data_IF_770249515897
#
_entry.id   IF_770249515897
#
_cell.length_a   1.000
_cell.length_b   1.000
_cell.length_c   1.000
_cell.angle_alpha   90.00
_cell.angle_beta   90.00
_cell.angle_gamma   90.00
#
_symmetry.space_group_name_H-M   'P 1'
#
loop_
_entity.id
_entity.type
_entity.pdbx_description
1 polymer ?
#
# COMPACT_ATOMS: atom_id res chain seq x y z
N UNK A 1 -18.96 13.23 16.63
CA UNK A 1 -17.53 12.32 16.82
C UNK A 1 -18.10 10.48 17.48
N UNK A 2 -19.14 9.76 17.24
CA UNK A 2 -19.42 8.29 17.33
C UNK A 2 -19.29 7.76 16.57
N UNK A 3 -19.37 8.18 14.90
CA UNK A 3 -19.17 7.55 13.84
C UNK A 3 -17.75 7.36 13.23
N UNK A 4 -16.85 8.64 13.58
CA UNK A 4 -15.80 8.42 13.12
C UNK A 4 -14.64 7.46 14.15
N UNK A 5 -15.24 7.83 15.71
CA UNK A 5 -14.53 6.92 16.55
C UNK A 5 -14.71 5.03 16.04
N UNK A 6 -15.80 4.92 15.59
CA UNK A 6 -16.20 3.57 15.17
C UNK A 6 -15.58 3.42 14.12
N UNK A 7 -15.21 4.45 13.15
CA UNK A 7 -14.45 3.83 11.50
C UNK A 7 -12.82 3.70 11.98
N UNK A 8 -12.77 4.38 12.65
CA UNK A 8 -11.02 4.10 13.24
C UNK A 8 -11.34 2.66 14.08
N UNK A 9 -11.73 2.17 14.85
CA UNK A 9 -11.97 0.98 15.63
C UNK A 9 -12.40 -0.19 14.03
N UNK A 10 -13.07 -0.02 13.05
CA UNK A 10 -13.28 -1.22 12.20
C UNK A 10 -11.85 -1.14 11.58
N UNK A 11 -11.43 0.27 11.16
CA UNK A 11 -10.46 0.34 10.31
C UNK A 11 -8.83 -1.01 11.18
N UNK A 12 -8.64 -0.61 12.70
CA UNK A 12 -7.96 -1.38 13.51
C UNK A 12 -8.29 -3.13 13.44
N UNK A 13 -9.72 -3.50 13.18
CA UNK A 13 -10.31 -4.92 13.62
C UNK A 13 -10.27 -5.64 12.34
N UNK A 14 -10.56 -4.96 10.67
CA UNK A 14 -10.02 -5.23 9.44
C UNK A 14 -8.37 -5.74 9.37
N UNK A 15 -7.48 -5.32 10.09
CA UNK A 15 -6.33 -5.19 9.80
C UNK A 15 -6.16 -6.72 10.86
N UNK A 16 -6.45 -7.15 11.41
CA UNK A 16 -6.29 -8.23 12.50
C UNK A 16 -6.96 -9.27 11.47
N UNK A 17 -8.35 -9.38 10.87
CA UNK A 17 -8.81 -10.28 10.43
C UNK A 17 -8.58 -11.23 9.42
N UNK A 18 -7.49 -10.50 9.06
CA UNK A 18 -6.34 -10.72 8.14
C UNK A 18 -5.53 -12.59 8.60
N UNK A 19 -5.25 -12.19 9.79
CA UNK A 19 -4.40 -13.50 10.44
C UNK A 19 -5.03 -14.77 11.38
N UNK A 20 -5.17 -16.00 10.42
CA UNK A 20 -5.02 -17.45 10.67
C UNK A 20 -3.38 -17.92 11.32
N UNK A 21 -3.41 -18.61 12.68
CA UNK A 21 -1.92 -18.52 12.81
C UNK A 21 -1.18 -19.14 12.55
N UNK A 22 0.07 -19.23 12.20
CA UNK A 22 1.49 -19.97 12.50
C UNK A 22 2.61 -19.38 12.62
N UNK A 23 3.20 -19.23 14.21
CA UNK A 23 4.75 -18.74 14.18
C UNK A 23 5.31 -20.04 13.74
N UNK A 24 6.63 -19.06 12.73
CA UNK A 24 8.08 -20.04 12.70
C UNK A 24 8.54 -20.31 14.69
N UNK A 25 9.06 -21.08 14.22
CA UNK A 25 9.62 -21.16 15.90
C UNK A 25 11.02 -20.78 16.05
N UNK A 26 10.72 -19.81 16.76
CA UNK A 26 12.48 -18.93 17.22
C UNK A 26 13.05 -18.50 16.37
N UNK A 27 13.60 -16.97 16.66
CA UNK A 27 14.49 -16.06 15.79
C UNK A 27 15.69 -16.89 15.76
N UNK A 28 16.61 -16.77 14.79
CA UNK A 28 17.81 -17.00 14.14
C UNK A 28 18.64 -16.22 15.00
N UNK A 29 19.06 -16.90 16.72
CA UNK A 29 20.04 -15.99 17.45
C UNK A 29 21.60 -16.10 16.63
N UNK A 30 21.85 -15.17 15.97
CA UNK A 30 22.84 -14.45 15.74
C UNK A 30 23.15 -13.15 16.11
N UNK A 31 23.63 -13.38 17.59
CA UNK A 31 24.40 -12.26 18.33
C UNK A 31 25.18 -11.85 17.32
N UNK A 32 24.98 -10.09 16.87
CA UNK A 32 26.05 -9.44 16.35
C UNK A 32 26.78 -9.14 17.09
N UNK A 33 27.59 -9.47 18.03
CA UNK A 33 28.34 -8.76 18.68
C UNK A 33 30.11 -8.22 18.20
N UNK A 34 29.55 -7.34 17.73
CA UNK A 34 30.09 -6.28 17.30
C UNK A 34 30.21 -5.28 16.56
N UNK A 35 28.94 -5.59 15.50
CA UNK A 35 28.24 -4.49 14.96
C UNK A 35 28.13 -2.87 15.15
N UNK A 36 29.01 -1.95 15.11
CA UNK A 36 28.32 -0.44 15.21
C UNK A 36 27.32 -0.07 15.27
N UNK A 37 26.70 0.86 16.34
CA UNK A 37 24.80 1.35 16.66
C UNK A 37 25.12 1.99 15.57
N UNK A 38 25.38 2.42 14.76
CA UNK A 38 25.32 3.34 13.24
C UNK A 38 24.87 2.49 12.33
N UNK A 39 25.14 1.13 12.59
CA UNK A 39 25.01 -0.16 11.72
C UNK A 39 23.12 0.33 11.14
N UNK A 40 22.82 0.66 9.96
CA UNK A 40 21.26 0.45 9.58
C UNK A 40 20.42 -0.47 10.20
N UNK A 41 21.23 -1.94 10.02
CA UNK A 41 20.95 -2.98 10.62
C UNK A 41 20.26 -3.48 12.06
N UNK A 42 21.61 -2.94 12.50
CA UNK A 42 21.52 -2.84 14.41
C UNK A 42 20.49 -1.71 14.36
N UNK A 43 20.02 -1.21 14.19
CA UNK A 43 19.29 0.21 14.65
C UNK A 43 17.88 -0.42 14.16
N UNK A 44 18.02 -0.77 12.85
CA UNK A 44 16.46 -1.37 12.67
C UNK A 44 16.09 -2.70 13.41
N UNK A 45 16.74 -3.61 13.80
CA UNK A 45 16.74 -4.52 15.16
C UNK A 45 16.54 -4.15 16.39
N UNK A 46 16.76 -3.47 16.78
CA UNK A 46 16.82 -2.50 18.48
C UNK A 46 15.58 -1.71 18.42
N UNK A 47 15.06 -1.25 16.69
CA UNK A 47 13.75 -0.69 17.02
C UNK A 47 12.63 -1.58 17.17
N UNK A 48 12.62 -3.27 16.44
CA UNK A 48 11.79 -3.67 16.37
C UNK A 48 11.81 -4.50 17.80
N UNK A 49 13.31 -4.70 18.78
CA UNK A 49 12.78 -5.32 19.89
C UNK A 49 12.04 -4.69 20.51
N UNK A 50 11.97 -2.97 20.58
CA UNK A 50 11.66 -1.80 21.50
C UNK A 50 9.99 -2.08 21.06
N UNK A 51 9.84 -2.08 19.60
CA UNK A 51 8.04 -2.51 19.50
C UNK A 51 7.55 -3.65 19.71
N UNK A 52 8.12 -4.58 20.37
CA UNK A 52 7.72 -5.70 21.18
C UNK A 52 7.83 -5.48 22.52
N UNK A 53 8.63 -5.10 23.32
CA UNK A 53 8.72 -4.93 24.32
C UNK A 53 8.08 -3.95 24.97
N UNK A 54 7.46 -3.12 24.16
CA UNK A 54 6.67 -1.82 25.25
C UNK A 54 4.99 -2.36 24.56
N UNK A 55 4.54 -3.40 24.23
CA UNK A 55 3.74 -3.70 23.50
C UNK A 55 2.67 -4.11 25.03
N UNK A 56 1.17 -3.44 25.43
CA UNK A 56 0.34 -3.43 26.20
C UNK A 56 0.04 -5.09 26.75
N UNK A 57 0.02 -5.45 28.14
CA UNK A 57 -0.10 -7.10 28.36
C UNK A 57 -1.27 -7.63 29.22
N UNK A 58 -2.05 -6.34 29.21
CA UNK A 58 -3.31 -6.48 29.82
C UNK A 58 -4.14 -5.07 29.30
N UNK A 59 -5.62 -4.98 29.34
CA UNK A 59 -6.62 -4.26 28.45
C UNK A 59 -6.23 -2.75 29.57
N UNK A 60 -6.53 -2.81 30.70
CA UNK A 60 -6.21 -1.69 31.57
C UNK A 60 -4.63 -1.08 31.35
N UNK A 61 -3.80 -1.45 30.56
CA UNK A 61 -2.83 -0.88 30.28
C UNK A 61 -2.81 -0.53 28.73
N UNK A 62 -3.35 -1.20 27.70
CA UNK A 62 -4.03 -1.11 26.61
C UNK A 62 -4.40 0.22 26.76
N UNK A 63 -6.05 0.46 27.16
CA UNK A 63 -6.83 1.48 27.45
C UNK A 63 -6.10 2.72 27.85
N UNK A 64 -5.78 2.38 29.27
CA UNK A 64 -4.93 4.21 29.05
C UNK A 64 -4.02 4.24 28.22
N UNK A 65 -2.93 3.55 27.77
CA UNK A 65 -1.88 3.65 26.46
C UNK A 65 -2.59 4.47 25.27
N UNK A 66 -3.79 3.83 24.80
CA UNK A 66 -4.45 4.17 24.47
C UNK A 66 -5.09 5.84 24.03
N UNK A 67 -5.33 6.16 25.51
CA UNK A 67 -6.20 7.57 25.99
C UNK A 67 -4.99 8.63 25.72
N UNK A 68 -4.32 7.99 26.31
CA UNK A 68 -2.62 9.07 26.41
C UNK A 68 -2.44 9.40 24.60
N UNK A 69 -2.10 8.62 23.99
CA UNK A 69 -1.88 8.33 22.50
C UNK A 69 -2.42 9.24 21.67
N UNK A 70 -4.21 8.85 21.67
CA UNK A 70 -4.82 9.70 20.74
C UNK A 70 -5.72 10.40 21.47
N UNK A 71 -5.63 10.70 22.83
CA UNK A 71 -6.68 11.74 23.78
C UNK A 71 -7.66 11.35 23.73
N UNK A 72 -8.46 9.98 23.12
CA UNK A 72 -9.69 9.92 23.16
C UNK A 72 -9.55 8.68 24.00
N UNK A 73 -10.93 8.35 24.26
CA UNK A 73 -11.21 7.14 25.12
C UNK A 73 -11.56 5.66 24.19
N UNK A 74 -10.86 4.37 24.46
CA UNK A 74 -11.20 3.86 23.35
C UNK A 74 -12.46 3.62 22.83
N UNK A 75 -12.55 3.01 22.00
CA UNK A 75 -13.59 2.24 20.79
C UNK A 75 -14.89 1.51 21.85
N UNK A 76 -16.04 1.60 21.26
CA UNK A 76 -16.93 0.36 21.94
C UNK A 76 -16.31 -0.97 21.02
N UNK A 77 -16.35 -2.00 22.41
CA UNK A 77 -15.69 -3.34 21.63
C UNK A 77 -14.36 -3.68 21.69
N UNK A 78 -13.76 -2.78 22.40
CA UNK A 78 -12.23 -2.58 22.26
C UNK A 78 -11.71 -3.56 23.39
N UNK A 79 -12.51 -4.39 23.98
CA UNK A 79 -11.97 -5.32 25.20
C UNK A 79 -12.04 -6.57 24.36
N UNK A 80 -13.19 -6.81 23.27
CA UNK A 80 -13.25 -7.92 22.25
C UNK A 80 -11.80 -7.88 21.25
N UNK A 81 -11.87 -6.57 20.77
CA UNK A 81 -10.52 -6.33 20.18
C UNK A 81 -8.74 -6.83 20.54
N UNK A 82 -9.03 -6.23 22.21
CA UNK A 82 -7.91 -6.65 22.60
C UNK A 82 -7.42 -8.05 23.10
N UNK A 83 -8.34 -9.22 23.23
CA UNK A 83 -8.34 -10.62 23.64
C UNK A 83 -8.55 -11.35 21.83
N UNK A 84 -9.20 -10.72 21.35
CA UNK A 84 -9.05 -11.12 19.53
C UNK A 84 -7.28 -10.82 19.23
N UNK A 85 -6.78 -9.19 19.47
CA UNK A 85 -5.43 -9.32 18.98
C UNK A 85 -4.46 -10.29 19.72
N UNK A 86 -4.78 -10.50 20.77
CA UNK A 86 -3.78 -11.62 21.80
C UNK A 86 -4.29 -13.07 21.43
N UNK A 87 -4.95 -13.02 21.13
CA UNK A 87 -5.38 -14.91 20.52
C UNK A 87 -4.28 -15.25 19.23
N UNK A 88 -4.46 -13.73 18.65
CA UNK A 88 -3.81 -13.59 17.23
C UNK A 88 -2.29 -13.37 17.07
N UNK A 89 -1.63 -13.11 18.41
CA UNK A 89 -0.56 -12.62 18.95
C UNK A 89 -0.27 -11.06 17.66
N UNK A 90 -1.05 -10.83 17.44
CA UNK A 90 -1.12 -8.99 17.02
C UNK A 90 -0.35 -8.16 17.95
N UNK A 91 0.02 -6.69 17.73
CA UNK A 91 0.57 -5.71 17.79
C UNK A 91 -0.52 -5.22 18.97
N UNK A 92 -0.55 -4.35 20.02
CA UNK A 92 -1.68 -4.15 20.64
C UNK A 92 -1.72 -2.72 20.15
N UNK A 93 -0.63 -1.53 20.67
CA UNK A 93 -0.37 -0.34 20.96
C UNK A 93 0.16 0.20 19.71
N UNK A 94 0.27 -0.38 18.24
CA UNK A 94 1.18 0.61 17.15
C UNK A 94 0.07 0.13 15.93
N UNK A 95 -1.21 1.19 15.92
CA UNK A 95 -1.65 1.17 15.46
C UNK A 95 -1.66 2.80 14.66
N UNK A 96 -1.08 3.49 14.43
CA UNK A 96 -0.98 4.76 14.93
C UNK A 96 -1.60 5.50 13.77
N UNK A 97 -1.07 5.06 12.35
CA UNK A 97 -1.59 5.15 11.20
C UNK A 97 -3.42 5.76 10.87
N UNK A 98 -4.10 4.69 11.89
CA UNK A 98 -5.36 5.46 12.02
C UNK A 98 -5.90 6.38 12.91
N UNK A 99 -5.36 6.52 13.70
CA UNK A 99 -5.21 8.03 14.48
C UNK A 99 -4.66 8.71 13.68
N UNK A 100 -3.37 8.90 12.82
CA UNK A 100 -3.40 9.83 11.93
C UNK A 100 -4.14 10.26 10.86
N UNK A 101 -4.63 9.10 10.11
CA UNK A 101 -5.70 9.56 8.61
C UNK A 101 -7.30 10.29 9.85
N UNK A 102 -7.31 9.72 10.82
CA UNK A 102 -8.72 10.36 11.29
C UNK A 102 -8.44 11.48 11.97
N UNK A 103 -7.26 12.40 11.93
CA UNK A 103 -7.23 13.72 13.03
C UNK A 103 -7.82 14.64 12.29
N UNK A 104 -7.91 14.71 11.16
CA UNK A 104 -7.87 15.86 10.66
C UNK A 104 -10.22 15.78 10.85
N UNK A 105 -10.44 14.81 10.33
CA UNK A 105 -11.87 14.70 10.54
C UNK A 105 -12.52 14.72 12.51
N UNK A 106 -11.84 14.55 13.25
CA UNK A 106 -11.60 14.29 14.75
C UNK A 106 -11.67 15.87 14.98
N UNK A 107 -10.77 16.31 14.91
CA UNK A 107 -10.92 17.93 14.73
C UNK A 107 -11.81 18.94 13.89
N UNK A 108 -11.86 18.19 12.63
CA UNK A 108 -13.21 19.50 12.27
C UNK A 108 -15.03 18.62 12.98
N UNK A 109 -15.34 17.75 13.18
CA UNK A 109 -16.10 17.26 13.96
C UNK A 109 -16.20 17.71 15.11
N UNK A 110 -15.23 18.08 16.10
CA UNK A 110 -15.26 19.04 17.47
C UNK A 110 -15.48 20.70 17.15
N UNK A 111 -15.32 21.30 15.78
CA UNK A 111 -15.69 22.40 15.12
C UNK A 111 -17.23 22.52 14.67
N UNK A 112 -17.77 21.44 13.99
CA UNK A 112 -18.94 21.06 13.58
C UNK A 112 -18.96 19.54 13.45
N UNK A 113 -20.11 18.92 14.55
CA UNK A 113 -20.66 17.57 14.53
C UNK A 113 -21.05 17.13 13.68
N UNK A 114 -21.54 18.01 12.39
CA UNK A 114 -21.90 17.24 10.91
C UNK A 114 -21.35 17.10 9.83
N UNK A 115 -20.02 17.78 9.96
CA UNK A 115 -19.33 17.51 9.16
C UNK A 115 -18.98 16.44 7.92
N UNK A 116 -18.95 15.53 8.74
CA UNK A 116 -18.37 14.38 8.24
C UNK A 116 -20.19 13.72 7.55
N UNK A 117 -21.33 14.05 8.29
CA UNK A 117 -22.23 13.18 8.13
C UNK A 117 -22.74 14.15 6.41
N UNK A 118 -22.49 15.17 6.68
CA UNK A 118 -22.76 16.36 5.06
C UNK A 118 -21.70 15.68 4.17
N UNK A 119 -20.67 15.59 4.48
CA UNK A 119 -19.61 14.75 3.64
C UNK A 119 -20.04 13.73 3.03
N UNK A 120 -20.64 12.70 3.88
CA UNK A 120 -21.32 11.43 3.38
C UNK A 120 -22.64 11.76 2.57
N UNK A 121 -23.39 12.79 2.87
CA UNK A 121 -24.66 12.94 2.29
C UNK A 121 -24.57 13.51 0.85
N UNK A 122 -23.73 14.27 0.43
CA UNK A 122 -22.89 14.53 -0.90
C UNK A 122 -22.16 13.65 -1.49
N UNK A 123 -21.70 12.80 -1.03
CA UNK A 123 -21.08 11.70 -2.07
C UNK A 123 -21.78 10.76 -2.50
N UNK A 124 -23.22 10.28 -1.54
CA UNK A 124 -23.97 9.34 -1.83
C UNK A 124 -25.28 10.11 -2.35
N UNK A 125 -25.35 11.07 -2.76
CA UNK A 125 -25.85 11.64 -3.41
C UNK A 125 -24.98 12.01 -5.16
N UNK A 126 -24.26 12.18 -5.18
CA UNK A 126 -23.41 12.08 -6.41
C UNK A 126 -23.00 10.63 -7.12
N UNK A 127 -23.22 9.50 -6.14
CA UNK A 127 -22.73 8.37 -7.22
C UNK A 127 -23.99 7.68 -7.39
N UNK A 128 -25.60 8.21 -7.04
CA UNK A 128 -26.64 7.74 -7.52
C UNK A 128 -26.71 8.11 -9.31
N UNK A 129 -26.20 8.91 -9.78
CA UNK A 129 -25.56 9.65 -11.07
C UNK A 129 -24.54 8.88 -11.70
N UNK A 130 -23.34 8.77 -11.12
CA UNK A 130 -22.38 8.31 -11.02
C UNK A 130 -21.25 7.85 -10.25
N UNK A 131 -21.00 6.66 -9.75
CA UNK A 131 -20.40 6.47 -8.93
C UNK A 131 -18.96 6.48 -8.98
N UNK A 132 -18.29 7.19 -10.00
CA UNK A 132 -16.82 7.68 -10.07
C UNK A 132 -15.88 6.38 -9.30
N UNK A 133 -15.98 5.38 -9.67
CA UNK A 133 -14.92 4.09 -8.86
C UNK A 133 -15.17 4.63 -7.56
N UNK A 134 -16.13 5.09 -6.88
CA UNK A 134 -16.08 4.90 -5.36
C UNK A 134 -17.62 4.09 -5.07
N UNK A 135 -17.23 2.98 -3.80
CA UNK A 135 -18.49 2.56 -2.81
C UNK A 135 -18.65 2.66 -1.79
N UNK A 136 -19.59 2.52 -1.46
CA UNK A 136 -20.64 2.84 0.25
C UNK A 136 -20.82 1.54 0.35
N UNK A 137 -19.90 1.43 1.77
CA UNK A 137 -20.40 0.33 2.65
C UNK A 137 -21.26 0.63 4.01
N UNK A 138 -22.83 -0.11 4.08
CA UNK A 138 -23.33 -0.03 5.10
C UNK A 138 -23.90 -0.93 6.18
N UNK A 139 -23.30 -0.95 7.29
CA UNK A 139 -23.68 -1.94 8.57
C UNK A 139 -24.65 -1.82 8.84
N UNK A 140 -25.52 -3.06 9.04
CA UNK A 140 -26.81 -2.66 10.09
C UNK A 140 -27.05 -3.96 10.67
N UNK A 141 -27.19 -3.65 12.03
CA UNK A 141 -27.68 -4.71 12.85
C UNK A 141 -26.25 -5.92 12.21
N UNK A 142 -24.94 -5.73 12.18
CA UNK A 142 -23.84 -6.26 12.06
C UNK A 142 -23.69 -6.98 11.00
N UNK A 143 -24.93 -6.82 10.06
CA UNK A 143 -25.08 -7.30 8.78
C UNK A 143 -24.02 -6.37 7.73
N UNK A 144 -23.59 -6.83 6.71
CA UNK A 144 -22.61 -5.61 5.32
C UNK A 144 -23.72 -5.78 4.29
N UNK A 145 -24.02 -4.24 4.12
CA UNK A 145 -24.78 -4.44 3.09
C UNK A 145 -23.95 -3.37 1.60
N UNK A 146 -23.88 -3.55 0.43
CA UNK A 146 -23.85 -2.43 -0.30
C UNK A 146 -24.50 -2.12 -1.62
N UNK A 147 -25.06 -1.06 -1.96
CA UNK A 147 -25.83 -0.65 -2.68
C UNK A 147 -25.60 -1.23 -4.05
N UNK A 148 -26.60 -2.00 -5.14
CA UNK A 148 -26.55 -2.11 -6.27
C UNK A 148 -25.69 -1.02 -7.27
N UNK A 149 -24.60 -1.66 -8.01
CA UNK A 149 -23.85 -0.80 -9.15
C UNK A 149 -22.36 -1.52 -8.89
N UNK A 150 -22.15 -2.21 -9.51
CA UNK A 150 -21.01 -3.05 -10.09
C UNK A 150 -19.97 -1.99 -10.46
N UNK A 151 -19.30 -0.87 -9.54
CA UNK A 151 -18.60 0.26 -10.20
C UNK A 151 -16.97 0.12 -10.20
N UNK A 152 -16.72 -1.16 -10.00
CA UNK A 152 -15.17 -1.51 -9.97
C UNK A 152 -14.84 -3.31 -9.34
N UNK A 153 -13.46 -3.45 -9.98
CA UNK A 153 -13.34 -5.16 -9.29
C UNK A 153 -12.95 -5.35 -7.81
N UNK A 154 -13.27 -4.91 -6.99
CA UNK A 154 -13.36 -5.37 -5.66
C UNK A 154 -14.85 -5.27 -5.45
N UNK A 155 -15.65 -4.82 -6.47
CA UNK A 155 -17.37 -4.80 -5.81
C UNK A 155 -17.89 -6.49 -4.60
N UNK A 156 -17.60 -7.73 -5.52
CA UNK A 156 -17.92 -8.78 -5.19
C UNK A 156 -17.46 -9.37 -3.44
N UNK A 157 -16.09 -8.58 -3.38
CA UNK A 157 -15.03 -9.44 -2.23
C UNK A 157 -15.22 -8.29 -1.07
N UNK A 158 -15.85 -7.46 -1.12
CA UNK A 158 -15.85 -6.43 -0.14
C UNK A 158 -16.88 -6.82 0.97
N UNK A 159 -18.15 -7.31 0.56
CA UNK A 159 -19.18 -8.20 1.56
C UNK A 159 -18.36 -9.31 2.10
N UNK A 160 -17.34 -10.21 1.53
CA UNK A 160 -17.03 -11.52 2.67
C UNK A 160 -15.72 -10.86 2.92
N UNK A 161 -14.88 -9.96 3.14
CA UNK A 161 -14.30 -9.23 3.71
C UNK A 161 -14.56 -8.64 5.09
N UNK A 162 -15.47 -7.64 5.04
CA UNK A 162 -16.20 -6.91 6.06
C UNK A 162 -17.17 -8.11 7.19
N UNK A 163 -18.08 -8.87 6.65
CA UNK A 163 -18.92 -10.12 7.48
C UNK A 163 -17.62 -10.42 8.11
N UNK A 164 -16.52 -10.82 8.06
CA UNK A 164 -15.50 -11.41 9.11
C UNK A 164 -15.78 -10.66 10.38
N UNK A 165 -15.96 -9.47 10.57
CA UNK A 165 -16.04 -8.69 11.72
C UNK A 165 -16.98 -7.95 11.88
N UNK A 166 -18.07 -7.62 11.16
CA UNK A 166 -19.31 -6.30 10.90
C UNK A 166 -20.45 -6.97 12.19
N UNK A 167 -20.23 -7.98 12.93
CA UNK A 167 -21.07 -8.35 14.25
C UNK A 167 -20.45 -7.51 15.22
N UNK A 168 -19.34 -7.24 15.19
CA UNK A 168 -18.34 -6.77 16.42
C UNK A 168 -18.74 -4.62 16.17
N UNK A 169 -18.89 -4.17 15.25
CA UNK A 169 -19.44 -2.94 14.67
C UNK A 169 -20.77 -2.64 14.74
N UNK A 170 -20.76 -1.38 15.28
CA UNK A 170 -22.13 -0.62 15.11
C UNK A 170 -23.18 -0.53 13.78
N UNK A 171 -23.82 0.11 13.82
CA UNK A 171 -24.33 0.89 12.70
C UNK A 171 -23.62 1.90 12.24
N UNK A 172 -23.61 2.32 11.00
CA UNK A 172 -22.89 3.26 10.06
C UNK A 172 -22.97 2.88 8.34
N UNK A 173 -22.07 3.61 8.01
CA UNK A 173 -22.14 4.00 6.56
C UNK A 173 -20.89 4.48 5.86
N UNK A 174 -19.93 3.83 5.52
CA UNK A 174 -18.79 4.86 4.73
C UNK A 174 -18.49 4.87 3.27
N UNK A 175 -17.52 5.54 2.92
CA UNK A 175 -17.05 5.82 1.91
C UNK A 175 -15.92 4.55 1.54
N UNK A 176 -15.69 4.04 0.28
CA UNK A 176 -14.26 3.06 -0.11
C UNK A 176 -14.11 3.62 -1.24
N UNK A 177 -12.78 3.44 -1.73
CA UNK A 177 -12.23 3.69 -3.28
C UNK A 177 -12.49 2.37 -3.82
N UNK A 178 -12.84 2.39 -4.76
CA UNK A 178 -12.97 1.20 -5.69
C UNK A 178 -11.51 1.00 -6.75
N UNK A 179 -10.71 2.08 -6.43
CA UNK A 179 -9.50 2.00 -7.65
C UNK A 179 -8.43 1.96 -6.39
N UNK A 180 -7.16 1.82 -7.21
CA UNK A 180 -5.93 0.97 -6.40
C UNK A 180 -5.22 2.19 -5.83
N UNK A 181 -5.13 3.62 -6.78
CA UNK A 181 -5.02 5.26 -6.16
C UNK A 181 -5.66 5.86 -5.61
N UNK A 182 -5.15 6.24 -4.35
CA UNK A 182 -5.92 7.18 -3.63
C UNK A 182 -6.63 8.15 -4.40
N UNK A 183 -8.02 9.24 -3.73
CA UNK A 183 -8.64 9.59 -4.09
C UNK A 183 -9.15 11.15 -3.52
N UNK A 184 -7.97 11.18 -2.50
CA UNK A 184 -8.46 12.66 -1.49
C UNK A 184 -7.41 13.52 -1.58
N UNK A 185 -6.57 14.20 -2.70
CA UNK A 185 -5.38 14.79 -2.69
C UNK A 185 -6.03 16.05 -2.14
N UNK A 186 -5.87 16.19 -0.76
CA UNK A 186 -6.02 17.57 0.15
C UNK A 186 -5.07 17.06 1.13
N UNK A 187 -3.53 18.21 1.68
CA UNK A 187 -2.80 18.69 2.51
C UNK A 187 -3.38 18.76 3.75
N UNK A 188 -4.16 18.12 4.58
CA UNK A 188 -4.02 18.47 6.04
C UNK A 188 -3.25 19.36 6.71
N UNK A 189 -1.98 19.00 6.64
CA UNK A 189 -1.08 19.90 7.00
C UNK A 189 -0.85 21.13 6.99
N UNK A 190 -1.09 21.72 6.12
CA UNK A 190 -0.71 22.85 5.02
C UNK A 190 -1.84 24.06 6.15
N UNK A 191 -1.22 25.20 6.02
CA UNK A 191 -1.67 26.15 6.82
C UNK A 191 -2.71 26.49 6.55
N UNK A 192 -4.13 26.49 7.36
CA UNK A 192 -5.41 26.60 7.03
C UNK A 192 -5.99 25.73 6.62
N UNK A 193 -5.60 24.29 6.54
CA UNK A 193 -6.33 23.36 5.82
C UNK A 193 -7.50 23.22 5.96
N UNK A 194 -7.49 23.16 7.48
CA UNK A 194 -8.90 22.62 8.42
C UNK A 194 -10.04 23.88 8.24
N UNK A 195 -9.65 24.75 7.90
CA UNK A 195 -10.53 26.10 7.77
C UNK A 195 -11.39 25.73 6.61
N UNK A 196 -10.12 25.26 5.70
CA UNK A 196 -10.79 25.09 4.23
C UNK A 196 -11.57 23.83 4.09
N UNK A 197 -11.49 23.17 4.61
CA UNK A 197 -11.69 21.84 4.27
C UNK A 197 -13.17 22.05 4.88
N UNK A 198 -13.49 23.11 5.73
CA UNK A 198 -15.53 23.16 5.81
C UNK A 198 -16.08 23.74 4.83
N UNK A 199 -15.43 24.13 3.72
CA UNK A 199 -16.13 24.76 2.74
C UNK A 199 -15.52 23.43 1.37
N UNK A 200 -17.05 23.74 0.76
CA UNK A 200 -16.63 22.75 -1.11
C UNK A 200 -15.91 23.76 -1.80
N UNK A 201 -14.48 23.37 -2.03
CA UNK A 201 -13.87 24.37 -3.10
C UNK A 201 -14.43 23.50 -4.61
N UNK A 202 -15.11 22.02 -4.71
CA UNK A 202 -15.41 21.69 -6.05
C UNK A 202 -16.64 21.34 -6.10
N UNK A 203 -17.55 22.21 -7.36
CA UNK A 203 -19.21 22.18 -7.00
C UNK A 203 -19.26 20.31 -7.08
N UNK A 204 -18.77 19.87 -7.97
CA UNK A 204 -18.59 18.18 -8.15
C UNK A 204 -17.21 17.78 -7.80
N UNK A 205 -17.37 16.59 -6.53
CA UNK A 205 -15.64 16.16 -6.08
C UNK A 205 -16.17 14.98 -6.77
N UNK A 206 -14.47 14.65 -6.74
CA UNK A 206 -14.11 13.36 -7.67
C UNK A 206 -14.57 13.14 -9.21
N UNK A 207 -14.31 14.30 -9.56
CA UNK A 207 -14.78 15.00 -11.21
C UNK A 207 -12.94 15.38 -11.43
N UNK A 208 -12.56 15.57 -11.17
CA UNK A 208 -10.66 16.23 -11.29
C UNK A 208 -10.35 14.89 -11.81
N UNK A 209 -10.17 14.98 -13.27
CA UNK A 209 -9.36 13.77 -14.20
C UNK A 209 -8.68 13.96 -14.34
N UNK A 210 -7.45 14.65 -14.41
CA UNK A 210 -6.21 14.97 -15.47
C UNK A 210 -5.71 14.07 -15.78
N UNK A 211 -5.02 14.75 -17.04
CA UNK A 211 -4.16 13.12 -18.40
C UNK A 211 -3.41 14.21 -18.84
N UNK A 212 -2.55 14.19 -18.79
CA UNK A 212 -1.29 13.72 -17.93
C UNK A 212 -1.49 14.38 -16.33
N UNK A 213 -1.16 13.70 -15.29
CA UNK A 213 -1.13 14.16 -13.89
C UNK A 213 -0.08 14.93 -13.69
N UNK A 214 0.74 14.91 -14.09
CA UNK A 214 2.53 15.78 -13.57
C UNK A 214 2.07 17.02 -13.17
N UNK A 215 1.34 17.78 -14.13
CA UNK A 215 1.18 19.45 -14.00
C UNK A 215 0.06 19.54 -13.00
N UNK A 216 -0.89 18.78 -12.81
CA UNK A 216 -1.86 18.49 -12.27
C UNK A 216 -1.68 18.82 -10.33
N UNK A 217 -0.69 17.66 -10.61
CA UNK A 217 0.20 17.52 -9.10
C UNK A 217 0.84 18.99 -8.77
N UNK A 218 1.57 19.53 -9.54
CA UNK A 218 2.75 20.17 -9.11
C UNK A 218 1.80 21.91 -9.31
N UNK A 219 0.71 21.94 -9.66
CA UNK A 219 0.40 23.71 -9.92
C UNK A 219 -0.83 23.48 -9.10
N UNK A 220 -1.70 22.41 -8.73
CA UNK A 220 -3.03 22.71 -8.23
C UNK A 220 -3.30 21.77 -6.69
N UNK A 221 -2.11 20.80 -6.34
CA UNK A 221 -2.19 20.08 -5.05
C UNK A 221 -0.94 20.58 -4.24
N UNK A 222 -0.06 21.29 -5.26
CA UNK A 222 0.98 21.83 -4.18
C UNK A 222 1.87 20.25 -3.81
N UNK A 223 1.71 19.03 -3.85
CA UNK A 223 2.11 18.33 -4.16
C UNK A 223 3.56 18.01 -4.42
N UNK A 224 4.49 18.37 -3.71
CA UNK A 224 5.55 17.97 -3.95
C UNK A 224 6.84 16.85 -3.33
N UNK A 225 7.25 16.11 -4.16
CA UNK A 225 7.88 14.94 -3.35
C UNK A 225 9.27 15.01 -3.42
N UNK A 226 9.73 14.63 -2.53
CA UNK A 226 10.93 15.22 -2.60
C UNK A 226 12.01 14.55 -3.51
N UNK A 227 12.39 15.44 -4.45
CA UNK A 227 13.75 14.85 -5.26
C UNK A 227 14.77 14.68 -4.97
N UNK A 228 15.21 13.39 -4.27
CA UNK A 228 16.33 12.99 -3.57
C UNK A 228 17.36 12.74 -4.11
N UNK A 229 18.04 13.15 -4.43
CA UNK A 229 19.50 12.83 -5.26
C UNK A 229 20.80 12.11 -4.24
N UNK A 230 19.87 11.75 -3.13
CA UNK A 230 20.79 10.59 -2.18
C UNK A 230 20.03 9.50 -1.96
N UNK A 231 20.91 8.42 -2.56
CA UNK A 231 20.60 6.74 -3.05
C UNK A 231 19.62 6.32 -1.88
N UNK A 232 19.41 5.12 -2.52
CA UNK A 232 19.35 3.93 -1.80
C UNK A 232 18.73 3.83 -0.42
N UNK A 233 18.54 5.19 0.22
CA UNK A 233 17.92 5.04 1.83
C UNK A 233 16.80 6.51 2.12
N UNK A 234 16.29 7.13 0.46
CA UNK A 234 15.69 8.02 0.48
C UNK A 234 14.34 7.69 0.39
N UNK A 235 13.09 8.76 -0.10
CA UNK A 235 11.81 8.48 -0.36
C UNK A 235 11.29 8.52 -1.72
N UNK A 236 10.55 7.83 -2.49
CA UNK A 236 9.44 8.48 -3.35
C UNK A 236 10.03 9.77 -3.88
N UNK A 237 10.12 9.47 -5.63
CA UNK A 237 10.59 10.77 -6.08
C UNK A 237 9.22 11.03 -7.28
N UNK A 238 9.29 12.70 -7.72
CA UNK A 238 7.89 12.65 -8.91
C UNK A 238 8.53 11.78 -10.27
N UNK A 239 9.41 11.00 -10.44
CA UNK A 239 9.46 9.99 -11.28
C UNK A 239 8.61 8.91 -11.54
N UNK A 240 7.77 8.85 -10.64
CA UNK A 240 7.07 7.55 -10.52
C UNK A 240 5.89 7.82 -11.48
N UNK A 241 5.10 6.43 -12.30
CA UNK A 241 4.86 6.45 -13.51
C UNK A 241 3.14 7.15 -12.64
N UNK A 242 2.46 7.29 -11.15
CA UNK A 242 1.36 7.78 -10.91
C UNK A 242 1.64 9.25 -10.61
N UNK A 243 2.43 9.83 -10.70
CA UNK A 243 3.16 11.66 -10.93
C UNK A 243 2.76 11.62 -11.99
N UNK A 244 3.80 10.98 -12.93
CA UNK A 244 3.80 11.16 -14.43
C UNK A 244 2.32 11.07 -14.99
N UNK A 245 1.54 9.87 -15.20
CA UNK A 245 0.26 9.89 -15.74
C UNK A 245 -0.36 8.76 -15.25
N UNK A 246 -0.83 8.79 -14.00
CA UNK A 246 -1.94 8.04 -13.47
C UNK A 246 -2.89 7.40 -13.71
N UNK A 247 -2.68 6.08 -13.95
CA UNK A 247 -3.97 5.00 -14.38
C UNK A 247 -5.85 5.72 -14.24
N UNK A 248 -5.70 5.96 -12.87
CA UNK A 248 -7.04 6.25 -12.61
C UNK A 248 -7.01 7.65 -11.74
N UNK A 249 -7.84 8.59 -12.41
CA UNK A 249 -7.27 9.97 -11.65
C UNK A 249 -8.13 11.10 -11.48
N UNK A 250 -10.11 10.34 -11.01
CA UNK A 250 -10.93 10.70 -10.52
C UNK A 250 -10.90 11.28 -8.97
N UNK A 251 -9.75 12.37 -8.77
CA UNK A 251 -9.44 12.60 -7.44
C UNK A 251 -10.43 13.56 -6.95
N UNK A 252 -10.70 13.78 -5.47
CA UNK A 252 -11.25 15.46 -4.99
C UNK A 252 -9.85 16.03 -4.47
N UNK A 253 -10.05 17.36 -4.28
CA UNK A 253 -9.64 18.48 -3.21
C UNK A 253 -10.29 18.82 -2.42
N UNK A 254 -11.29 18.43 -2.05
CA UNK A 254 -11.97 18.47 -0.69
C UNK A 254 -11.85 17.27 0.04
N UNK A 255 -12.01 17.70 1.26
CA UNK A 255 -11.65 16.77 2.14
C UNK A 255 -12.92 16.12 2.50
N UNK A 256 -12.76 14.40 2.01
CA UNK A 256 -13.63 13.34 1.85
C UNK A 256 -12.92 12.27 3.52
N UNK A 257 -14.25 11.66 4.19
CA UNK A 257 -13.66 10.50 4.88
C UNK A 257 -13.89 8.87 3.77
N UNK A 258 -12.89 9.03 3.13
CA UNK A 258 -12.74 7.79 2.19
C UNK A 258 -11.64 6.81 2.50
N UNK A 259 -11.67 5.49 2.69
CA UNK A 259 -10.90 4.37 2.80
C UNK A 259 -10.30 4.21 1.37
N UNK A 260 -9.27 3.91 1.33
CA UNK A 260 -8.43 3.71 0.16
C UNK A 260 -7.23 2.70 0.88
N UNK A 261 -6.61 2.05 -0.25
CA UNK A 261 -5.53 0.70 -0.26
C UNK A 261 -4.19 1.53 0.38
N UNK A 262 -4.31 2.21 -0.28
CA UNK A 262 -2.55 3.45 0.00
C UNK A 262 -3.19 4.55 -0.53
N UNK A 263 -1.50 5.42 -0.07
CA UNK A 263 -1.81 6.69 -0.41
C UNK A 263 -0.50 7.51 -0.64
N UNK A 264 -0.43 8.33 -0.61
CA UNK A 264 1.16 9.60 -1.04
C UNK A 264 1.01 11.04 0.30
N UNK A 265 1.82 10.73 1.22
CA UNK A 265 1.69 11.71 2.33
C UNK A 265 2.86 12.64 1.71
N UNK A 266 2.66 14.25 2.24
CA UNK A 266 1.15 14.62 2.81
C UNK A 266 0.33 14.80 1.30
N UNK A 267 0.67 14.43 -0.01
CA UNK A 267 -0.61 14.78 -0.77
C UNK A 267 -2.18 13.97 -0.72
N UNK A 268 -2.39 13.21 -0.25
CA UNK A 268 -3.52 12.62 -0.02
C UNK A 268 -3.90 12.09 1.95
N UNK A 269 -4.88 12.51 1.68
CA UNK A 269 -5.27 12.42 3.24
C UNK A 269 -6.45 11.30 3.32
N UNK A 270 -6.55 10.45 2.46
CA UNK A 270 -7.09 9.03 2.20
C UNK A 270 -7.25 8.19 3.43
N UNK A 271 -7.74 7.65 4.08
CA UNK A 271 -7.76 6.86 5.13
C UNK A 271 -7.16 5.21 4.46
N UNK A 272 -6.41 5.26 5.13
CA UNK A 272 -5.65 3.81 4.63
C UNK A 272 -6.31 2.58 5.54
N UNK A 273 -6.26 1.77 4.52
CA UNK A 273 -7.35 0.31 4.75
C UNK A 273 -6.72 -0.58 4.21
N UNK A 274 -6.72 -1.71 4.71
CA UNK A 274 -5.80 -3.76 4.70
C UNK A 274 -6.81 -3.50 3.63
N UNK A 275 -6.89 -4.27 2.28
CA UNK A 275 -7.47 -4.43 1.14
C UNK A 275 -7.05 -5.86 0.64
N UNK A 276 -8.39 -6.38 -0.14
CA UNK A 276 -8.72 -7.78 -0.65
C UNK A 276 -7.20 -8.34 -1.06
N UNK A 277 -6.40 -8.06 -1.61
CA UNK A 277 -4.87 -8.90 -1.82
C UNK A 277 -4.57 -9.17 -1.04
N UNK A 278 -4.74 -9.14 0.73
CA UNK A 278 -4.86 -9.03 1.88
C UNK A 278 -5.58 -10.53 2.66
N UNK A 279 -6.65 -10.33 2.16
CA UNK A 279 -7.57 -11.16 3.09
C UNK A 279 -7.88 -12.98 2.46
N UNK A 280 -7.45 -13.78 2.70
CA UNK A 280 -7.40 -14.87 2.81
C UNK A 280 -8.93 -15.49 2.26
N UNK A 281 -9.91 -14.90 1.92
CA UNK A 281 -11.32 -15.24 1.78
C UNK A 281 -11.42 -14.65 0.25
N UNK A 282 -10.34 -13.32 0.12
CA UNK A 282 -10.77 -12.66 -1.20
C UNK A 282 -10.23 -13.47 -2.32
N UNK A 283 -10.96 -13.23 -3.83
CA UNK A 283 -10.45 -13.41 -5.19
C UNK A 283 -9.30 -12.61 -5.46
N UNK A 284 -8.71 -11.42 -4.85
CA UNK A 284 -7.54 -10.58 -5.24
C UNK A 284 -5.90 -11.00 -4.05
N UNK A 285 -6.72 -12.08 -2.85
CA UNK A 285 -5.46 -12.86 -1.91
C UNK A 285 -4.61 -13.89 -2.76
N UNK A 286 -3.59 -13.64 -2.37
CA UNK A 286 -2.69 -14.81 -3.07
C UNK A 286 -2.61 -16.20 -2.98
N UNK A 287 -4.15 -17.00 -3.16
CA UNK A 287 -4.35 -18.49 -2.63
C UNK A 287 -3.53 -18.83 -3.80
N UNK A 288 -2.77 -18.57 -4.74
CA UNK A 288 -1.35 -18.89 -5.74
C UNK A 288 -0.49 -19.66 -4.37
N UNK A 289 -0.12 -20.39 -4.27
CA UNK A 289 0.54 -21.17 -2.99
C UNK A 289 1.57 -20.60 -3.05
N UNK A 290 2.06 -19.72 -1.76
CA UNK A 290 3.24 -19.38 -1.13
C UNK A 290 3.94 -20.77 -0.55
N UNK A 291 5.03 -20.91 -1.78
CA UNK A 291 5.84 -22.12 -0.80
C UNK A 291 6.74 -20.93 0.17
N UNK A 292 5.80 -21.50 1.45
CA UNK A 292 6.74 -21.34 2.52
C UNK A 292 7.74 -22.35 2.92
N UNK A 293 8.54 -23.28 1.81
CA UNK A 293 9.09 -24.38 2.36
C UNK A 293 10.40 -24.36 1.14
N UNK A 294 10.95 -23.31 1.08
CA UNK A 294 11.93 -23.48 0.35
C UNK A 294 13.08 -22.61 0.85
N UNK A 295 14.08 -23.54 2.12
CA UNK A 295 15.32 -23.22 2.36
C UNK A 295 16.05 -22.05 1.74
N UNK A 296 16.76 -21.22 2.72
CA UNK A 296 17.42 -20.25 1.88
C UNK A 296 18.70 -20.47 1.11
N UNK A 297 19.22 -21.54 1.65
CA UNK A 297 20.56 -22.50 0.44
C UNK A 297 20.07 -23.08 -0.16
N UNK A 298 18.70 -23.46 -0.51
CA UNK A 298 17.74 -24.23 -1.96
C UNK A 298 17.47 -22.86 -2.66
N UNK A 299 17.25 -21.85 -2.47
CA UNK A 299 16.94 -20.43 -3.52
C UNK A 299 17.64 -20.24 -4.46
N UNK A 300 17.70 -20.17 -5.95
CA UNK A 300 18.10 -19.51 -6.99
C UNK A 300 19.05 -18.31 -6.26
N UNK A 301 20.07 -18.21 -6.33
CA UNK A 301 20.87 -16.80 -6.46
C UNK A 301 21.04 -16.05 -8.10
N UNK A 302 20.39 -16.70 -8.76
CA UNK A 302 20.67 -16.32 -10.12
C UNK A 302 22.20 -16.22 -10.42
N UNK A 303 22.70 -17.51 -11.51
CA UNK A 303 23.84 -17.24 -11.92
C UNK A 303 23.57 -16.82 -13.61
N UNK A 304 23.86 -15.28 -13.38
CA UNK A 304 23.86 -14.80 -14.88
C UNK A 304 25.53 -15.50 -15.24
N UNK A 305 25.89 -16.22 -16.45
CA UNK A 305 26.55 -16.11 -17.00
C UNK A 305 27.32 -15.13 -18.14
N UNK A 306 27.73 -14.28 -16.90
CA UNK A 306 29.01 -13.19 -18.03
C UNK A 306 30.08 -14.22 -18.63
N UNK A 307 30.18 -14.30 -19.58
CA UNK A 307 30.98 -14.70 -20.77
C UNK A 307 31.78 -13.93 -20.13
N UNK A 308 32.77 -13.88 -19.34
CA UNK A 308 34.13 -13.09 -18.99
C UNK A 308 35.52 -14.31 -18.74
N UNK A 309 35.79 -14.56 -20.39
CA UNK A 309 36.95 -15.63 -20.53
C UNK A 309 38.18 -14.64 -19.85
N UNK A 310 38.45 -14.49 -18.61
CA UNK A 310 39.78 -13.68 -17.80
C UNK A 310 40.26 -14.13 -16.93
N UNK A 311 41.23 -14.97 -16.99
CA UNK A 311 42.36 -15.47 -16.04
C UNK A 311 42.45 -14.74 -14.50
N UNK A 312 42.52 -15.61 -13.57
CA UNK A 312 42.72 -15.15 -12.08
C UNK A 312 42.54 -13.98 -11.42
N UNK A 313 41.19 -14.13 -10.38
CA UNK A 313 41.22 -13.72 -9.46
C UNK A 313 40.16 -14.63 -8.13
N UNK A 314 40.13 -14.77 -7.05
CA UNK A 314 39.68 -15.44 -6.00
C UNK A 314 38.65 -14.77 -5.28
N UNK A 315 37.96 -13.61 -6.47
CA UNK A 315 36.83 -12.88 -5.94
C UNK A 315 35.49 -13.63 -6.70
N UNK A 316 34.82 -14.55 -5.52
CA UNK A 316 33.59 -14.64 -5.91
C UNK A 316 32.85 -13.97 -6.08
N UNK A 317 32.25 -13.06 -7.42
CA UNK A 317 31.43 -12.19 -7.87
C UNK A 317 29.89 -12.47 -7.27
N UNK A 318 29.17 -12.57 -6.37
CA UNK A 318 28.34 -12.84 -6.29
C UNK A 318 27.79 -12.00 -6.31
N UNK A 319 27.04 -12.01 -8.07
CA UNK A 319 25.68 -11.47 -8.68
C UNK A 319 24.86 -11.46 -7.85
N UNK A 320 23.75 -10.02 -7.17
CA UNK A 320 22.87 -10.43 -6.93
C UNK A 320 21.46 -10.32 -8.40
N UNK A 321 21.15 -11.58 -8.80
CA UNK A 321 20.43 -11.48 -9.73
C UNK A 321 19.05 -11.60 -9.28
N UNK A 322 18.42 -10.43 -9.13
CA UNK A 322 17.26 -9.41 -8.78
C UNK A 322 16.14 -10.05 -9.22
N UNK A 323 15.08 -11.15 -9.29
CA UNK A 323 14.11 -11.21 -10.31
C UNK A 323 12.78 -10.12 -10.13
N UNK A 324 12.36 -9.71 -11.11
CA UNK A 324 11.17 -9.24 -11.08
C UNK A 324 10.09 -9.67 -12.65
N UNK A 325 8.69 -10.11 -12.10
CA UNK A 325 8.16 -9.95 -13.42
C UNK A 325 6.36 -9.13 -13.31
N UNK A 326 6.08 -8.87 -14.20
CA UNK A 326 5.03 -7.71 -13.78
C UNK A 326 4.39 -7.24 -15.17
N UNK A 327 3.04 -6.68 -15.19
CA UNK A 327 2.51 -6.18 -16.42
C UNK A 327 3.29 -4.95 -16.71
N UNK A 328 2.89 -4.06 -17.40
CA UNK A 328 2.68 -2.68 -18.11
C UNK A 328 2.13 -1.88 -17.27
N UNK A 329 1.37 -2.57 -15.93
CA UNK A 329 0.45 -1.70 -15.38
C UNK A 329 1.30 -0.26 -14.50
N UNK A 330 0.59 1.07 -14.42
CA UNK A 330 1.67 2.01 -13.61
C UNK A 330 0.82 3.51 -13.84
N UNK A 331 0.58 3.23 -14.95
CA UNK A 331 -0.14 4.88 -15.67
C UNK A 331 -0.68 4.49 -17.04
N UNK A 332 -0.97 5.41 -17.28
CA UNK A 332 -1.84 5.72 -19.24
C UNK A 332 -0.75 6.10 -19.97
N UNK A 333 -0.82 5.16 -20.86
CA UNK A 333 0.55 5.61 -21.93
C UNK A 333 -0.61 6.34 -22.84
N UNK A 334 0.44 7.71 -22.84
CA UNK A 334 0.03 8.41 -24.35
C UNK A 334 1.51 8.59 -25.12
N UNK A 335 1.48 8.35 -26.48
CA UNK A 335 2.80 8.46 -27.13
C UNK A 335 4.03 7.13 -26.46
N UNK A 336 4.99 8.50 -26.18
CA UNK A 336 5.93 7.50 -25.80
C UNK A 336 6.25 7.54 -24.42
N UNK A 337 5.35 8.14 -23.58
CA UNK A 337 5.61 8.17 -21.67
C UNK A 337 5.77 7.54 -21.45
N UNK A 338 5.51 6.06 -21.49
CA UNK A 338 5.52 4.76 -20.84
C UNK A 338 7.38 4.63 -20.63
N UNK A 339 8.48 5.34 -21.80
CA UNK A 339 9.58 5.14 -21.00
C UNK A 339 9.96 6.21 -19.74
N UNK A 340 9.16 6.55 -19.60
CA UNK A 340 9.75 7.16 -18.24
C UNK A 340 8.63 6.39 -16.75
N UNK A 341 8.16 5.19 -16.79
CA UNK A 341 7.93 5.06 -16.08
C UNK A 341 8.28 3.74 -15.16
N UNK A 342 8.50 3.76 -13.85
CA UNK A 342 9.73 2.77 -13.71
C UNK A 342 9.75 1.61 -13.71
N UNK A 343 8.66 0.69 -14.38
CA UNK A 343 8.80 -1.12 -14.94
C UNK A 343 9.38 -0.81 -16.35
N UNK A 344 9.45 0.33 -16.78
CA UNK A 344 9.61 -0.06 -18.22
C UNK A 344 11.52 0.40 -18.35
N UNK A 345 11.43 1.37 -17.52
CA UNK A 345 13.03 2.43 -17.17
C UNK A 345 13.63 0.71 -16.14
N UNK A 346 13.21 -0.35 -15.44
CA UNK A 346 13.39 -1.27 -15.33
C UNK A 346 14.07 -2.58 -16.29
N UNK A 347 13.29 -2.33 -17.37
CA UNK A 347 13.82 -3.16 -18.46
C UNK A 347 15.03 -2.66 -18.83
N UNK A 348 14.72 -1.22 -19.03
CA UNK A 348 16.41 -0.84 -19.83
C UNK A 348 17.38 -0.89 -19.35
N UNK A 349 17.25 -0.77 -17.77
CA UNK A 349 18.31 -1.39 -16.82
C UNK A 349 18.58 -2.62 -17.06
N UNK A 350 17.56 -3.75 -17.12
CA UNK A 350 18.05 -4.72 -17.24
C UNK A 350 18.70 -5.07 -18.36
N UNK A 351 18.85 -4.62 -19.74
CA UNK A 351 19.46 -4.69 -20.68
C UNK A 351 20.67 -4.42 -20.72
N UNK A 352 21.10 -2.87 -19.90
CA UNK A 352 22.82 -3.16 -19.75
C UNK A 352 22.94 -3.47 -18.57
N UNK A 353 22.55 -4.14 -17.78
CA UNK A 353 23.11 -4.75 -16.77
C UNK A 353 22.52 -6.62 -16.32
N UNK A 354 22.57 -7.13 -17.28
CA UNK A 354 21.31 -8.24 -17.42
C UNK A 354 22.51 -9.58 -16.67
N UNK A 355 23.99 -9.16 -16.34
CA UNK A 355 24.78 -9.95 -15.33
C UNK A 355 23.91 -9.10 -13.67
N UNK A 356 23.39 -8.14 -13.13
CA UNK A 356 22.98 -7.97 -11.96
C UNK A 356 21.27 -7.77 -11.68
N UNK A 357 20.23 -8.44 -12.96
CA UNK A 357 19.18 -8.17 -12.65
C UNK A 357 18.47 -8.70 -13.79
N UNK A 358 17.25 -10.10 -13.44
CA UNK A 358 16.37 -10.47 -14.59
C UNK A 358 15.02 -10.03 -14.53
N UNK A 359 14.66 -8.96 -15.55
CA UNK A 359 13.50 -8.14 -15.49
C UNK A 359 12.73 -8.35 -16.77
N UNK A 360 11.10 -8.84 -16.90
CA UNK A 360 10.60 -8.33 -17.90
C UNK A 360 9.16 -7.88 -17.37
N UNK A 361 8.63 -7.61 -18.62
CA UNK A 361 7.18 -7.12 -18.63
C UNK A 361 6.72 -8.47 -19.01
N UNK A 362 5.53 -9.19 -18.23
CA UNK A 362 5.16 -10.37 -18.93
C UNK A 362 3.91 -10.21 -19.51
N UNK A 363 3.01 -9.16 -19.36
CA UNK A 363 2.04 -8.60 -20.36
C UNK A 363 1.81 -7.01 -19.88
N UNK A 364 1.19 -6.55 -21.10
CA UNK A 364 0.50 -5.05 -21.25
C UNK A 364 -0.68 -5.19 -21.05
N UNK A 365 -1.48 -3.90 -20.44
CA UNK A 365 -2.65 -3.66 -19.77
C UNK A 365 -3.42 -2.69 -20.73
N UNK A 366 -4.26 -3.38 -21.57
CA UNK A 366 -4.66 -2.68 -22.43
C UNK A 366 -5.52 -1.31 -22.42
N UNK A 367 -6.23 -1.79 -20.62
CA UNK A 367 -6.79 -0.70 -20.50
C UNK A 367 -6.33 1.11 -20.16
N UNK A 368 -5.09 0.66 -20.40
CA UNK A 368 -4.07 1.86 -19.91
C UNK A 368 -3.24 2.78 -21.59
N UNK A 369 -4.12 2.09 -22.57
CA UNK A 369 -3.44 2.34 -23.63
C UNK A 369 -3.76 3.52 -24.02
N UNK A 370 -3.91 4.61 -23.50
CA UNK A 370 -4.86 6.25 -24.23
C UNK A 370 -4.54 6.61 -25.66
N UNK A 371 -4.78 7.95 -25.50
CA UNK A 371 -4.49 8.29 -27.32
C UNK A 371 -2.63 8.18 -27.57
N UNK A 372 -2.92 8.18 -28.74
CA UNK A 372 -1.46 7.87 -29.27
C UNK A 372 -0.33 6.69 -28.42
N UNK A 373 -1.14 5.54 -28.31
CA UNK A 373 -0.37 4.65 -27.35
C UNK A 373 -0.31 3.40 -28.71
N UNK A 374 1.12 3.22 -29.16
CA UNK A 374 1.01 1.99 -29.98
C UNK A 374 1.34 0.80 -29.37
N UNK A 375 0.45 0.14 -28.69
CA UNK A 375 0.73 -1.46 -28.30
C UNK A 375 1.47 -2.19 -29.04
N UNK A 376 1.52 -2.33 -30.25
CA UNK A 376 2.03 -3.34 -30.72
C UNK A 376 3.77 -2.87 -30.96
N UNK A 377 4.19 -1.72 -31.25
CA UNK A 377 5.44 -1.21 -30.98
C UNK A 377 5.81 -1.84 -29.68
N UNK A 378 5.09 -1.17 -28.89
CA UNK A 378 5.66 -1.18 -27.60
C UNK A 378 5.53 -2.50 -27.24
N UNK A 379 4.85 -3.60 -27.17
CA UNK A 379 5.08 -5.32 -27.05
C UNK A 379 6.36 -5.70 -27.93
N UNK A 380 6.27 -5.03 -29.55
CA UNK A 380 7.80 -6.22 -29.83
C UNK A 380 9.15 -4.95 -29.33
N UNK A 381 9.28 -3.74 -29.01
CA UNK A 381 10.05 -3.50 -28.50
C UNK A 381 10.25 -4.01 -26.99
N UNK A 382 9.53 -4.00 -26.48
CA UNK A 382 10.00 -4.82 -24.78
C UNK A 382 10.13 -6.58 -24.34
N UNK A 383 9.17 -6.47 -25.73
CA UNK A 383 9.30 -8.51 -25.75
C UNK A 383 8.08 -9.15 -25.01
N UNK A 384 7.52 -8.49 -25.00
CA UNK A 384 6.06 -8.73 -24.24
C UNK A 384 4.92 -9.67 -25.17
N UNK A 385 5.45 -10.75 -24.68
CA UNK A 385 4.94 -12.16 -25.55
C UNK A 385 3.66 -13.01 -24.60
N UNK A 386 3.32 -11.88 -23.70
CA UNK A 386 2.18 -12.90 -22.83
C UNK A 386 2.23 -14.23 -22.24
N UNK A 387 3.34 -14.71 -22.67
CA UNK A 387 3.64 -16.05 -21.44
C UNK A 387 4.40 -15.59 -20.78
N UNK A 388 3.94 -15.36 -19.37
CA UNK A 388 4.48 -15.24 -17.91
C UNK A 388 5.06 -16.47 -17.45
N UNK A 389 6.07 -16.65 -16.70
CA UNK A 389 6.38 -17.87 -15.83
C UNK A 389 4.90 -17.82 -14.52
N UNK A 390 5.11 -19.07 -14.00
CA UNK A 390 3.73 -19.67 -12.84
C UNK A 390 4.54 -18.88 -11.95
N UNK A 391 3.55 -17.51 -11.11
CA UNK A 391 3.56 -16.71 -9.83
C UNK A 391 4.47 -17.12 -9.03
N UNK A 392 4.40 -18.64 -8.66
CA UNK A 392 4.96 -19.35 -7.82
C UNK A 392 6.64 -19.62 -8.27
N UNK A 393 7.05 -19.33 -9.42
CA UNK A 393 8.29 -19.24 -9.72
C UNK A 393 9.65 -17.93 -9.18
N UNK A 394 8.45 -16.77 -9.20
CA UNK A 394 9.31 -15.78 -8.37
C UNK A 394 9.67 -16.01 -6.86
N UNK A 395 9.46 -17.09 -6.26
CA UNK A 395 9.49 -17.37 -5.07
C UNK A 395 10.54 -18.34 -4.93
N UNK A 396 11.30 -18.71 -6.09
CA UNK A 396 12.51 -19.65 -5.98
C UNK A 396 13.79 -18.93 -5.97
N UNK A 397 13.46 -17.51 -5.68
CA UNK A 397 14.90 -16.87 -6.34
C UNK A 397 15.06 -16.12 -4.76
N UNK A 398 16.24 -16.04 -4.36
CA UNK A 398 17.13 -15.32 -3.52
C UNK A 398 16.41 -13.78 -2.93
N UNK A 399 16.67 -12.72 -4.45
CA UNK A 399 16.57 -11.64 -4.09
C UNK A 399 15.62 -11.11 -5.44
N UNK A 400 14.48 -10.69 -4.77
CA UNK A 400 13.06 -10.17 -5.51
C UNK A 400 12.92 -8.67 -5.13
N UNK A 401 12.76 -8.30 -6.47
CA UNK A 401 12.14 -6.66 -6.71
C UNK A 401 11.04 -6.73 -6.48
N UNK A 402 10.22 -5.52 -5.46
CA UNK A 402 8.90 -5.16 -5.41
C UNK A 402 9.23 -3.80 -5.99
N UNK A 403 7.95 -3.58 -6.77
CA UNK A 403 7.74 -2.19 -7.68
C UNK A 403 6.00 -2.00 -7.61
N UNK A 404 5.92 -0.97 -7.52
CA UNK A 404 4.42 -0.14 -7.33
C UNK A 404 3.82 -0.70 -8.85
N UNK A 405 3.06 -0.58 -8.64
CA UNK A 405 1.70 -1.13 -9.71
C UNK A 405 1.34 0.25 -10.26
N UNK A 406 -0.03 0.32 -10.54
CA UNK A 406 -1.37 1.41 -10.82
C UNK A 406 -1.32 1.88 -9.39
N UNK A 407 -0.74 1.34 -8.17
CA UNK A 407 -0.33 2.26 -7.15
C UNK A 407 0.38 1.32 -5.78
N UNK A 408 0.30 0.66 -5.18
CA UNK A 408 0.95 -0.23 -4.41
C UNK A 408 0.88 -1.72 -5.35
N UNK A 409 1.95 -2.25 -5.03
CA UNK A 409 1.94 -4.01 -4.91
C UNK A 409 1.44 -4.96 -4.08
N UNK A 410 0.15 -5.49 -4.56
CA UNK A 410 -0.45 -6.78 -3.76
C UNK A 410 0.47 -7.73 -3.68
N UNK A 411 1.68 -7.96 -4.71
CA UNK A 411 2.63 -8.95 -4.52
C UNK A 411 3.45 -8.98 -3.19
N UNK A 412 3.69 -7.68 -2.52
CA UNK A 412 4.45 -7.55 -1.21
C UNK A 412 4.72 -8.54 -0.66
N UNK A 413 3.80 -8.87 0.45
CA UNK A 413 3.30 -9.28 1.29
C UNK A 413 3.35 -10.91 1.20
N UNK A 414 3.30 -11.07 -0.10
CA UNK A 414 3.71 -12.87 -0.56
C UNK A 414 5.62 -12.49 -0.96
N UNK A 415 5.76 -11.97 -1.06
CA UNK A 415 7.32 -12.06 -1.42
C UNK A 415 7.69 -12.04 0.01
N UNK A 416 7.84 -11.11 1.41
CA UNK A 416 8.41 -11.24 1.96
C UNK A 416 7.88 -12.73 2.72
N UNK A 417 6.56 -13.41 2.78
CA UNK A 417 6.46 -14.63 2.98
C UNK A 417 7.36 -15.51 2.51
N UNK A 418 7.83 -15.53 1.12
CA UNK A 418 8.61 -16.92 0.39
C UNK A 418 10.05 -16.80 1.67
N UNK A 419 10.63 -16.08 2.08
CA UNK A 419 12.17 -16.29 2.94
C UNK A 419 13.12 -15.55 1.86
N UNK A 420 12.36 -15.28 0.82
CA UNK A 420 13.67 -14.10 -0.34
C UNK A 420 13.95 -13.13 0.42
N UNK A 421 15.28 -12.13 0.22
CA UNK A 421 15.59 -11.08 0.13
C UNK A 421 14.63 -10.05 -0.56
N UNK A 422 13.71 -9.28 -0.24
CA UNK A 422 12.94 -8.27 -0.72
C UNK A 422 13.35 -6.85 -1.14
N UNK A 423 13.58 -6.07 -2.04
CA UNK A 423 13.75 -4.74 -2.70
C UNK A 423 12.70 -4.56 -2.77
N UNK A 424 12.20 -2.79 -1.96
CA UNK A 424 11.17 -2.13 -1.85
C UNK A 424 11.38 -0.70 -2.71
N UNK A 425 10.83 -0.93 -3.81
CA UNK A 425 10.43 0.68 -4.05
C UNK A 425 9.25 1.12 -4.30
N UNK A 426 8.61 2.03 -3.87
CA UNK A 426 7.15 2.38 -3.63
C UNK A 426 7.52 4.03 -3.28
N UNK A 427 6.06 4.66 -4.20
CA UNK A 427 6.12 5.92 -3.34
C UNK A 427 4.75 5.73 -2.71
N UNK A 428 4.14 4.61 -2.07
CA UNK A 428 3.19 4.67 -1.35
C UNK A 428 3.09 4.19 -0.11
N UNK A 429 2.40 4.89 0.94
CA UNK A 429 2.09 4.19 2.43
C UNK A 429 1.03 3.23 1.97
N UNK A 430 1.12 2.00 2.70
CA UNK A 430 0.08 1.22 2.78
C UNK A 430 0.05 1.10 4.70
N UNK A 431 -1.50 0.52 5.02
CA UNK A 431 -1.70 0.35 6.63
C UNK A 431 -0.58 -0.46 7.65
N UNK A 432 0.22 -1.53 6.84
CA UNK A 432 1.15 -1.78 7.23
C UNK A 432 2.49 -1.34 7.45
N UNK A 433 2.48 -0.21 6.60
CA UNK A 433 4.20 0.96 6.62
C UNK A 433 4.90 1.08 8.16
N UNK A 434 4.35 1.36 8.93
CA UNK A 434 4.46 1.97 10.41
C UNK A 434 5.21 0.49 10.89
N UNK A 435 4.69 -0.88 10.41
CA UNK A 435 5.41 -1.97 11.10
C UNK A 435 7.02 -2.61 10.56
N UNK A 436 6.74 -2.67 9.15
CA UNK A 436 7.72 -2.99 8.07
C UNK A 436 8.44 -1.96 8.39
N UNK A 437 9.75 -2.33 8.83
CA UNK A 437 11.47 -1.28 9.00
C UNK A 437 12.29 -1.68 8.00
N UNK A 438 12.49 -0.87 7.54
CA UNK A 438 13.71 -1.32 6.38
C UNK A 438 15.03 -1.89 6.64
N UNK A 439 15.74 -2.50 6.38
CA UNK A 439 17.30 -3.27 7.03
C UNK A 439 16.61 -4.22 7.47
N UNK A 440 15.21 -4.61 8.29
CA UNK A 440 15.42 -5.28 9.11
C UNK A 440 14.31 -6.79 8.35
N UNK A 441 13.44 -6.03 7.36
CA UNK A 441 12.46 -6.36 6.67
C UNK A 441 12.38 -6.46 5.27
N UNK A 442 13.35 -5.35 5.06
CA UNK A 442 13.27 -5.65 3.58
C UNK A 442 14.66 -4.30 2.59
N UNK A 443 15.10 -4.40 2.44
CA UNK A 443 15.86 -3.42 1.84
C UNK A 443 15.01 -2.20 0.41
N UNK A 444 14.78 -0.89 1.29
CA UNK A 444 14.47 0.45 0.53
C UNK A 444 15.43 0.05 -0.97
N UNK A 445 14.80 0.79 -1.55
CA UNK A 445 15.01 1.33 -2.94
C UNK A 445 14.42 2.61 -3.75
N UNK A 446 14.67 3.70 -4.17
CA UNK A 446 13.83 4.63 -5.00
C UNK A 446 13.35 4.15 -5.95
N UNK A 447 12.08 5.17 -5.45
CA UNK A 447 10.85 4.08 -6.91
C UNK A 447 11.33 4.67 -7.81
#
# INVERSE_FOLDING_TARGET
MALVGTLSFFVVVAIIARHGPRHPNSPPTTSSIGAPLDDPVVAARLSVDALFARQSSNIDHAMARYSLKTGRPPPRNYDKWFSFAREKSCLIDDYDQVHRDFKPFYQLAEEDPSFFQRRLDVALALMKENRKGMDNVVIKDGMVFMPEGHSNDYWDTWPITFSQFSAHLPDMTFLISGHDQPRVAFDYRAPGAMHKALALEEEIPFSASPHPTSDWFRERTGCNIPRSLEGFFSSANDDSAFFISSAKTEFTVDLYPVLSMSKVSPCFADILFPIEYYYERSWWSGKVAYPNNIEWKDKKSQICKSSLNSVNSDFVLIFFGLDWRGSSTGGQVFGFNYRNFTRFKLVEFAREHADLVDVAITSFSDELCGSECDKETIMREYNISGHGRPREDEYLYKYLLDVDGNAFSGRYLGLLRSGSLVFKATVFEEYFNDWLRPFEHYIPRTA
#
